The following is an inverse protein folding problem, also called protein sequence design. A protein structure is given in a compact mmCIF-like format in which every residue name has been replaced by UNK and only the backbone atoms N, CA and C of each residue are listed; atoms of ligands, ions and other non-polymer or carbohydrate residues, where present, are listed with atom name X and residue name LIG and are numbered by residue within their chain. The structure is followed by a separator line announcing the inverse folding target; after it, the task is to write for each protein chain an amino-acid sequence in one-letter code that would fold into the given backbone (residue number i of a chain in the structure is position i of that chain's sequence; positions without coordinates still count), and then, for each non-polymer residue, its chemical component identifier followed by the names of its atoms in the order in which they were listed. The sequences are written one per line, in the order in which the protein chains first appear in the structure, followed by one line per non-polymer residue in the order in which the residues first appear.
data_IF_203901786280
#
_entry.id   IF_203901786280
#
_cell.length_a   1.000
_cell.length_b   1.000
_cell.length_c   1.000
_cell.angle_alpha   90.00
_cell.angle_beta   90.00
_cell.angle_gamma   90.00
#
_symmetry.space_group_name_H-M   'P 1'
#
loop_
_entity.id
_entity.type
_entity.pdbx_description
1 polymer ?
#
# COMPACT_ATOMS: atom_id res chain seq x y z
N UNK A 1 10.82 5.61 8.89
CA UNK A 1 11.95 4.78 8.08
C UNK A 1 11.75 4.07 7.55
N UNK A 2 12.16 3.39 6.72
CA UNK A 2 11.74 2.11 5.45
C UNK A 2 11.60 0.55 6.46
N UNK A 3 10.54 0.30 6.05
CA UNK A 3 10.33 -0.94 6.74
C UNK A 3 9.71 -2.17 6.19
N UNK A 4 9.32 -2.39 4.68
CA UNK A 4 9.68 -3.24 3.78
C UNK A 4 8.85 -4.35 4.50
N UNK A 5 7.52 -4.72 5.38
CA UNK A 5 7.35 -5.70 6.30
C UNK A 5 6.21 -5.75 4.80
N UNK A 6 6.12 -7.76 4.99
CA UNK A 6 4.47 -8.19 3.87
C UNK A 6 3.51 -8.26 5.17
N UNK A 7 2.66 -7.54 3.88
CA UNK A 7 0.88 -7.11 4.65
C UNK A 7 -0.10 -7.44 4.15
N UNK A 8 -1.11 -8.37 4.16
CA UNK A 8 -2.39 -8.19 3.51
C UNK A 8 -3.34 -6.92 3.42
N UNK A 9 -3.52 -6.89 2.16
CA UNK A 9 -4.32 -5.77 1.96
C UNK A 9 -5.71 -6.35 1.04
N UNK A 10 -6.80 -5.32 1.20
CA UNK A 10 -7.91 -5.56 0.50
C UNK A 10 -8.42 -4.52 -0.89
N UNK A 11 -8.56 -4.72 -1.58
CA UNK A 11 -8.66 -4.11 -2.99
C UNK A 11 -9.76 -3.65 -3.20
N UNK A 12 -10.42 -2.47 -4.16
CA UNK A 12 -11.39 -3.30 -4.90
C UNK A 12 -10.25 -2.76 -6.33
N UNK A 13 -10.46 -3.48 -8.04
CA UNK A 13 -10.32 -3.23 -8.85
C UNK A 13 -11.49 -2.55 -9.73
N UNK A 14 -11.11 -0.99 -9.64
CA UNK A 14 -11.84 0.31 -10.13
C UNK A 14 -11.79 0.11 -11.79
N UNK A 15 -11.80 -0.25 -12.76
CA UNK A 15 -10.79 0.08 -14.14
C UNK A 15 -9.85 -0.44 -14.55
N UNK A 16 -8.81 0.02 -14.41
CA UNK A 16 -7.41 -0.09 -14.61
C UNK A 16 -7.09 0.44 -13.34
N UNK A 17 -7.39 0.90 -12.47
CA UNK A 17 -7.23 1.08 -11.27
C UNK A 17 -6.96 0.17 -9.81
N UNK A 18 -6.06 -0.01 -8.91
CA UNK A 18 -5.84 -0.10 -7.90
C UNK A 18 -6.17 0.18 -6.83
N UNK A 19 -7.30 0.11 -6.11
CA UNK A 19 -7.80 1.12 -4.62
C UNK A 19 -7.66 0.72 -3.26
N UNK A 20 -6.64 0.69 -2.51
CA UNK A 20 -6.31 0.28 -1.09
C UNK A 20 -7.94 0.73 -0.68
N UNK A 21 -8.75 -0.65 -0.23
CA UNK A 21 -10.10 -0.41 1.01
C UNK A 21 -9.40 -0.66 2.56
N UNK A 22 -8.62 -1.72 2.88
CA UNK A 22 -8.30 -2.32 4.24
C UNK A 22 -6.84 -3.15 3.98
N UNK A 23 -6.14 -2.51 4.87
CA UNK A 23 -4.42 -3.55 5.15
C UNK A 23 -4.85 -4.01 6.68
N UNK A 24 -3.85 -5.08 6.93
CA UNK A 24 -3.70 -5.64 7.95
C UNK A 24 -2.13 -5.67 8.84
N UNK A 25 -1.62 -4.75 9.79
CA UNK A 25 -0.61 -4.69 10.32
C UNK A 25 -0.66 -4.83 11.60
N UNK A 26 0.59 -5.69 12.27
CA UNK A 26 0.82 -5.63 13.92
C UNK A 26 -0.63 -6.29 14.55
N UNK A 27 -1.19 -7.24 13.84
CA UNK A 27 -2.75 -7.42 14.25
C UNK A 27 -4.07 -6.55 14.21
N UNK A 28 -3.40 -4.99 13.87
CA UNK A 28 -4.68 -4.09 13.48
C UNK A 28 -4.95 -4.38 12.21
N UNK A 29 -6.34 -4.08 11.77
CA UNK A 29 -6.83 -3.54 10.69
C UNK A 29 -7.48 -2.49 10.67
N UNK A 30 -6.42 -1.73 9.52
CA UNK A 30 -6.60 -0.48 9.35
C UNK A 30 -7.15 -0.53 7.88
N UNK A 31 -8.67 0.81 8.05
CA UNK A 31 -9.22 1.23 6.69
C UNK A 31 -8.43 2.46 6.94
N UNK A 32 -8.66 2.48 4.86
CA UNK A 32 -8.27 3.72 4.16
C UNK A 32 -9.04 4.51 4.21
N UNK A 33 -8.23 5.57 4.87
CA UNK A 33 -9.76 6.43 4.72
C UNK A 33 -9.66 7.43 3.46
N UNK A 34 -8.20 7.96 2.96
CA UNK A 34 -7.94 8.40 1.90
C UNK A 34 -6.50 7.75 0.91
N UNK A 35 -6.52 8.01 -0.17
CA UNK A 35 -5.39 7.63 -1.28
C UNK A 35 -4.74 8.58 -1.47
N UNK A 36 -3.31 9.39 -1.13
CA UNK A 36 -2.96 10.65 -0.95
C UNK A 36 -2.47 10.68 -2.46
N UNK A 37 -1.81 9.61 -2.69
CA UNK A 37 -0.33 9.83 -3.81
C UNK A 37 -0.71 8.26 -4.56
N UNK A 38 -0.45 8.43 -6.20
CA UNK A 38 -0.56 6.90 -6.60
C UNK A 38 0.43 6.72 -7.60
N UNK A 39 1.52 5.98 -7.48
CA UNK A 39 2.73 6.55 -8.59
C UNK A 39 3.28 4.96 -8.56
N UNK A 40 4.18 4.81 -10.14
CA UNK A 40 4.83 3.50 -10.08
C UNK A 40 6.29 3.50 -10.78
N UNK A 41 7.04 2.57 -10.00
CA UNK A 41 8.36 2.38 -10.21
C UNK A 41 9.26 1.08 -10.96
N UNK A 42 9.85 0.69 -11.87
CA UNK A 42 10.21 -0.37 -12.26
C UNK A 42 11.49 -0.36 -12.14
N UNK A 43 11.48 -2.29 -11.68
CA UNK A 43 12.88 -2.62 -11.38
C UNK A 43 13.10 -3.75 -12.31
N UNK A 44 14.16 -3.59 -12.96
CA UNK A 44 14.31 -5.03 -14.09
C UNK A 44 12.66 -4.94 -15.05
N UNK A 45 12.20 -6.37 -14.60
CA UNK A 45 11.12 -6.54 -14.89
C UNK A 45 9.74 -6.50 -14.35
N UNK A 46 10.20 -5.92 -12.99
CA UNK A 46 9.14 -5.65 -11.98
C UNK A 46 8.48 -4.45 -12.41
N UNK A 47 7.47 -4.59 -11.85
CA UNK A 47 6.31 -3.00 -12.00
C UNK A 47 5.83 -2.49 -10.47
N UNK A 48 6.35 -1.89 -9.96
CA UNK A 48 5.86 -1.68 -8.39
C UNK A 48 4.69 -0.62 -8.57
N UNK A 49 3.85 -0.62 -7.80
CA UNK A 49 2.31 0.27 -7.54
C UNK A 49 3.15 0.95 -6.09
N UNK A 50 2.95 2.07 -5.74
CA UNK A 50 3.22 2.81 -4.61
C UNK A 50 1.99 3.53 -4.17
N UNK A 51 1.72 3.04 -2.84
CA UNK A 51 0.32 3.86 -2.88
C UNK A 51 1.01 4.82 -1.25
N UNK A 52 0.60 6.50 -1.34
CA UNK A 52 0.54 6.77 -0.26
C UNK A 52 -0.70 6.98 0.57
N UNK A 53 -0.82 6.44 1.83
CA UNK A 53 -2.65 6.60 2.22
C UNK A 53 -2.42 7.01 3.37
N UNK A 54 -4.05 7.47 3.94
CA UNK A 54 -3.96 8.24 5.40
C UNK A 54 -5.15 6.85 6.04
N UNK A 55 -5.01 6.83 6.96
CA UNK A 55 -5.87 5.68 7.80
C UNK A 55 -5.96 5.57 8.99
N UNK A 56 -6.53 5.99 9.88
CA UNK A 56 -6.46 4.96 11.44
C UNK A 56 -5.46 6.38 12.01
N UNK A 57 -5.53 7.56 11.91
CA UNK A 57 -4.69 8.65 12.14
C UNK A 57 -2.86 8.63 12.02
N UNK A 58 -2.59 7.98 11.12
CA UNK A 58 -1.37 8.08 10.34
C UNK A 58 -1.59 7.95 8.46
N UNK A 59 -0.24 8.34 8.32
CA UNK A 59 0.29 8.27 6.86
C UNK A 59 0.79 6.80 6.82
N UNK A 60 0.48 5.69 5.64
CA UNK A 60 1.47 4.81 5.48
C UNK A 60 1.68 5.15 4.00
N UNK A 61 2.87 3.97 3.51
CA UNK A 61 3.55 4.04 2.19
C UNK A 61 3.41 2.43 1.96
N UNK A 62 2.39 2.28 0.99
CA UNK A 62 1.96 0.53 0.85
C UNK A 62 2.90 0.62 -1.31
N UNK A 63 3.23 -0.73 -0.88
CA UNK A 63 3.30 -1.54 -2.67
C UNK A 63 3.22 -2.54 -2.84
N UNK A 64 2.49 -2.78 -3.74
CA UNK A 64 2.28 -3.70 -4.84
C UNK A 64 2.93 -4.32 -5.52
N UNK A 65 3.90 -5.58 -5.40
CA UNK A 65 4.88 -5.78 -6.51
C UNK A 65 3.53 -6.84 -7.66
N UNK A 66 3.34 -6.17 -8.88
CA UNK A 66 2.38 -7.17 -9.64
C UNK A 66 2.86 -8.64 -10.31
N UNK A 67 3.90 -8.27 -10.19
CA UNK A 67 4.31 -10.09 -10.84
C UNK A 67 5.12 -11.04 -9.77
N UNK A 68 5.10 -10.69 -8.15
CA UNK A 68 4.98 -11.43 -6.87
C UNK A 68 3.58 -12.11 -6.38
N UNK A 69 2.60 -10.75 -6.91
CA UNK A 69 0.98 -10.14 -6.58
C UNK A 69 1.36 -10.20 -4.82
N UNK A 70 2.74 -9.43 -3.90
CA UNK A 70 2.64 -9.26 -3.09
C UNK A 70 2.41 -7.84 -2.34
N UNK A 71 2.05 -7.66 -1.14
CA UNK A 71 1.89 -6.20 -0.55
C UNK A 71 2.94 -6.00 0.61
N UNK A 72 3.96 -4.95 0.33
CA UNK A 72 4.42 -4.56 1.95
C UNK A 72 4.30 -3.28 2.43
N UNK A 73 4.76 -2.57 3.44
CA UNK A 73 4.61 -1.26 4.15
C UNK A 73 5.91 -0.73 4.08
N UNK A 74 5.62 -0.19 3.52
CA UNK A 74 7.31 1.33 3.03
C UNK A 74 7.77 1.62 4.12
N UNK A 75 6.38 2.40 4.52
CA UNK A 75 6.85 3.53 6.31
C UNK A 75 5.84 3.69 6.64
N UNK A 76 5.45 4.16 7.76
CA UNK A 76 4.44 4.91 8.42
C UNK A 76 5.06 6.41 9.20
N UNK A 77 4.41 7.65 9.07
CA UNK A 77 4.34 8.47 9.92
C UNK A 77 3.23 9.06 10.54
N UNK A 78 3.56 9.27 11.70
CA UNK A 78 2.68 9.34 12.86
C UNK A 78 1.82 11.44 11.83
N UNK A 79 0.69 11.71 12.12
CA UNK A 79 -0.06 12.87 11.87
C UNK A 79 0.77 14.23 12.50
#
# INVERSE_FOLDING_TARGET
MEILEPINVWVFFKGNLIEPYLFFWRGRQIKVDKVNLIHTSKNGASLFYHFSISGGGNFYKLRFDNHNLKWFLEGVEEE
#
